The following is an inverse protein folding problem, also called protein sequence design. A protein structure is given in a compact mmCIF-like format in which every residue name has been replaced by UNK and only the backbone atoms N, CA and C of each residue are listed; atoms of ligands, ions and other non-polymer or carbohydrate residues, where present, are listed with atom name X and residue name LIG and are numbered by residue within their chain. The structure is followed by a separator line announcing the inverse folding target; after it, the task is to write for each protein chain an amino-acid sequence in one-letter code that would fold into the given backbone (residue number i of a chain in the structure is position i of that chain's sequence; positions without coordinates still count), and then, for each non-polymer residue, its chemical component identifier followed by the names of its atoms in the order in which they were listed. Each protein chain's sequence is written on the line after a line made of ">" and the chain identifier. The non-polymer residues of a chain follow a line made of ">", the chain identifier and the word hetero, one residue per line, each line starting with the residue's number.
data_IF_939121643839
#
_entry.id   IF_939121643839
#
_cell.length_a   1.000
_cell.length_b   1.000
_cell.length_c   1.000
_cell.angle_alpha   90.00
_cell.angle_beta   90.00
_cell.angle_gamma   90.00
#
_symmetry.space_group_name_H-M   'P 1'
#
loop_
_entity.id
_entity.type
_entity.pdbx_description
1 polymer ?
#
# COMPACT_ATOMS: atom_id res chain seq x y z
N UNK A 1 -13.04 13.42 -1.79
CA UNK A 1 -12.60 12.17 -2.84
C UNK A 1 -12.86 10.24 -2.63
N UNK A 2 -11.72 10.16 -1.28
CA UNK A 2 -11.66 9.39 -0.66
C UNK A 2 -13.01 8.62 -0.36
N UNK A 3 -13.38 9.56 1.12
CA UNK A 3 -14.87 9.04 1.48
C UNK A 3 -16.06 8.34 0.14
N UNK A 4 -15.68 9.88 -0.68
CA UNK A 4 -17.06 9.23 -1.70
C UNK A 4 -16.81 7.70 -2.67
N UNK A 5 -15.44 7.00 -2.74
CA UNK A 5 -15.05 6.35 -3.35
C UNK A 5 -15.37 4.87 -2.18
N UNK A 6 -14.79 5.14 -0.81
CA UNK A 6 -15.54 4.43 -0.18
C UNK A 6 -16.49 3.78 0.16
N UNK A 7 -17.47 4.91 0.50
CA UNK A 7 -19.13 5.33 0.54
C UNK A 7 -19.78 4.53 -0.67
N UNK A 8 -19.10 4.25 -2.09
CA UNK A 8 -19.77 4.07 -3.20
C UNK A 8 -18.75 2.63 -3.59
N UNK A 9 -18.38 2.05 -2.56
CA UNK A 9 -17.52 0.77 -2.64
C UNK A 9 -16.78 0.41 -3.82
N UNK A 10 -16.50 1.72 -4.34
CA UNK A 10 -15.48 1.80 -5.75
C UNK A 10 -14.14 1.03 -5.48
N UNK A 11 -13.65 0.33 -6.31
CA UNK A 11 -12.20 -0.07 -6.32
C UNK A 11 -11.19 0.97 -6.10
N UNK A 12 -10.46 0.99 -4.72
CA UNK A 12 -9.19 1.40 -4.65
C UNK A 12 -7.85 1.18 -4.56
N UNK A 13 -6.82 1.71 -4.97
CA UNK A 13 -5.31 1.41 -5.65
C UNK A 13 -4.87 2.85 -4.97
N UNK A 14 -4.14 2.80 -3.31
CA UNK A 14 -3.48 3.43 -3.05
C UNK A 14 -1.77 3.66 -2.95
N UNK A 15 -1.31 4.66 -3.81
CA UNK A 15 0.48 4.24 -3.76
C UNK A 15 0.75 5.67 -2.68
N UNK A 16 1.80 5.13 -1.84
CA UNK A 16 2.29 6.26 -1.48
C UNK A 16 1.63 6.83 -0.73
N UNK A 17 1.76 8.21 -0.61
CA UNK A 17 0.52 9.28 0.16
C UNK A 17 -0.62 8.78 -0.09
N UNK A 18 -1.17 8.10 -1.09
CA UNK A 18 -2.50 7.29 -1.42
C UNK A 18 -2.86 6.15 -0.41
N UNK A 19 -2.13 5.39 0.25
CA UNK A 19 -2.08 4.30 1.38
C UNK A 19 -2.41 5.47 2.53
N UNK A 20 -1.21 6.37 2.70
CA UNK A 20 -1.26 7.47 3.99
C UNK A 20 -2.66 8.10 4.10
N UNK A 21 -3.38 8.92 2.70
CA UNK A 21 -4.43 9.57 2.88
C UNK A 21 -5.80 8.49 3.05
N UNK A 22 -5.67 7.23 2.60
CA UNK A 22 -6.75 6.55 3.01
C UNK A 22 -6.61 5.52 4.10
N UNK A 23 -5.54 5.43 5.29
CA UNK A 23 -5.17 5.63 6.39
C UNK A 23 -6.35 6.42 7.19
N UNK A 24 -5.54 7.49 7.07
CA UNK A 24 -5.93 8.51 7.78
C UNK A 24 -7.66 8.80 7.80
N UNK A 25 -7.70 8.71 6.50
CA UNK A 25 -9.25 9.06 6.22
C UNK A 25 -9.94 8.00 6.84
N UNK A 26 -9.86 6.36 6.99
CA UNK A 26 -10.26 5.17 7.81
C UNK A 26 -10.42 5.13 9.22
N UNK A 27 -9.60 6.77 9.98
CA UNK A 27 -9.05 6.87 11.49
C UNK A 27 -7.57 6.76 11.72
N UNK A 28 -6.78 6.10 10.95
CA UNK A 28 -5.47 5.65 11.47
C UNK A 28 -4.80 6.69 11.34
N UNK A 29 -3.40 6.85 11.95
CA UNK A 29 -2.84 7.60 12.18
C UNK A 29 -0.84 7.79 11.24
N UNK A 30 0.01 8.57 11.46
CA UNK A 30 1.13 8.88 10.64
C UNK A 30 1.87 9.38 11.50
N UNK A 31 3.15 8.63 11.33
CA UNK A 31 4.58 9.17 11.68
C UNK A 31 4.59 10.04 10.96
N UNK A 32 4.89 11.71 11.12
CA UNK A 32 5.01 12.44 10.71
C UNK A 32 6.28 12.97 10.33
N UNK A 33 7.35 12.60 10.48
CA UNK A 33 8.70 11.84 9.96
C UNK A 33 9.53 10.81 10.48
N UNK A 34 9.71 9.74 9.83
CA UNK A 34 10.78 8.72 9.74
C UNK A 34 12.14 8.76 10.39
N UNK A 35 12.61 10.08 10.02
CA UNK A 35 14.15 10.79 10.55
C UNK A 35 13.96 11.03 11.95
N UNK A 36 13.00 11.91 12.36
CA UNK A 36 12.78 12.16 13.33
C UNK A 36 12.57 11.20 14.53
N UNK A 37 11.72 10.23 13.91
CA UNK A 37 11.85 9.00 14.79
C UNK A 37 12.71 7.77 14.95
N UNK A 38 13.80 7.84 14.35
CA UNK A 38 15.17 7.34 14.10
C UNK A 38 14.44 6.63 13.44
N UNK A 39 14.20 6.18 12.27
CA UNK A 39 14.17 5.43 11.44
C UNK A 39 14.52 6.35 10.20
N UNK A 40 15.60 5.29 9.57
CA UNK A 40 16.01 5.70 8.03
C UNK A 40 16.15 5.05 6.80
N UNK A 41 16.29 5.27 5.79
CA UNK A 41 16.46 4.49 4.66
C UNK A 41 15.42 4.05 3.70
N UNK A 42 14.22 5.00 3.77
CA UNK A 42 12.91 5.08 3.23
C UNK A 42 12.70 6.18 2.03
N UNK A 43 13.85 7.61 2.68
CA UNK A 43 14.13 8.64 1.85
C UNK A 43 14.80 8.42 0.84
N UNK A 44 14.55 9.44 -0.57
CA UNK A 44 15.47 9.26 -1.26
C UNK A 44 16.70 9.70 -1.09
N UNK A 45 17.24 8.29 -1.52
CA UNK A 45 18.89 8.68 -1.86
C UNK A 45 19.76 9.14 -3.22
N UNK A 46 20.74 10.11 -3.02
CA UNK A 46 21.09 10.25 -4.19
C UNK A 46 20.57 10.87 -4.98
N UNK A 47 19.18 11.51 -4.98
CA UNK A 47 18.45 12.31 -6.22
C UNK A 47 17.17 10.85 -6.70
N UNK A 48 17.68 9.63 -6.48
CA UNK A 48 16.76 8.41 -6.68
C UNK A 48 16.11 7.70 -5.62
N UNK A 49 15.32 6.86 -5.64
CA UNK A 49 14.35 6.37 -5.03
C UNK A 49 15.46 5.75 -4.32
N UNK A 50 15.66 4.99 -2.60
CA UNK A 50 16.14 3.94 -1.92
C UNK A 50 15.47 2.53 -2.56
N UNK A 51 16.28 1.76 -2.06
CA UNK A 51 15.46 0.29 -1.80
C UNK A 51 15.70 -0.05 -0.51
N UNK A 52 14.58 -0.82 -0.06
CA UNK A 52 14.67 -1.87 0.70
C UNK A 52 13.66 -3.14 0.56
N UNK A 53 13.86 -3.80 1.67
CA UNK A 53 12.67 -5.14 1.61
C UNK A 53 11.81 -5.24 2.18
N UNK A 54 10.63 -5.63 1.59
CA UNK A 54 9.24 -5.86 2.57
C UNK A 54 9.27 -7.58 2.52
N UNK A 55 9.06 -7.71 3.81
CA UNK A 55 7.52 -9.17 3.64
C UNK A 55 6.54 -9.26 3.58
N UNK A 56 5.70 -9.94 2.78
CA UNK A 56 4.25 -9.80 2.43
C UNK A 56 3.95 -10.98 3.56
N UNK A 57 3.03 -10.51 4.17
CA UNK A 57 1.92 -11.49 4.99
C UNK A 57 1.55 -12.39 4.02
N UNK A 58 0.91 -13.93 4.38
CA UNK A 58 0.18 -15.02 3.90
C UNK A 58 -1.10 -14.37 3.95
N UNK A 59 -1.81 -14.66 2.92
CA UNK A 59 -3.24 -14.56 2.64
C UNK A 59 -3.89 -13.80 2.34
N UNK A 60 -2.73 -12.66 1.62
CA UNK A 60 -3.12 -11.22 1.38
C UNK A 60 -3.35 -10.79 -0.16
N UNK A 61 -4.01 -10.23 -0.64
CA UNK A 61 -4.18 -9.77 -2.18
C UNK A 61 -2.46 -9.85 -2.76
N UNK A 62 -1.59 -9.72 -2.37
CA UNK A 62 -0.23 -9.88 -2.70
C UNK A 62 0.77 -10.94 -2.41
N UNK A 63 0.09 -11.92 -1.90
CA UNK A 63 0.57 -12.89 -1.17
C UNK A 63 0.82 -14.30 -2.33
N UNK A 64 0.06 -14.68 -3.09
CA UNK A 64 0.12 -15.29 -4.06
C UNK A 64 1.16 -15.26 -5.28
N UNK A 65 1.79 -14.14 -5.13
CA UNK A 65 2.94 -13.86 -6.10
C UNK A 65 3.99 -13.45 -5.62
N UNK A 66 3.55 -12.54 -4.04
CA UNK A 66 4.89 -12.22 -3.55
C UNK A 66 5.30 -13.11 -2.32
N UNK A 67 6.61 -12.59 -1.91
CA UNK A 67 6.61 -13.09 -0.38
C UNK A 67 7.45 -12.33 0.45
N UNK A 68 8.76 -11.70 -0.26
CA UNK A 68 9.79 -11.35 -0.21
C UNK A 68 10.59 -10.73 -0.97
N UNK A 69 9.86 -8.90 -1.37
CA UNK A 69 10.65 -8.55 -2.09
C UNK A 69 11.60 -6.91 -1.84
N UNK A 70 12.16 -6.92 -2.70
CA UNK A 70 12.95 -5.42 -3.01
C UNK A 70 12.31 -4.60 -3.41
N UNK A 71 11.59 -3.49 -2.59
CA UNK A 71 11.24 -2.43 -2.87
C UNK A 71 11.74 -0.83 -3.29
N UNK A 72 11.34 0.28 -3.91
CA UNK A 72 11.53 1.22 -4.38
C UNK A 72 11.21 2.12 -3.17
N UNK A 73 11.39 3.40 -2.82
CA UNK A 73 11.03 4.10 -1.26
C UNK A 73 11.73 5.53 -1.78
N UNK A 74 10.46 6.48 -1.23
CA UNK A 74 10.94 8.04 -1.35
C UNK A 74 10.04 8.26 -0.55
N UNK A 75 9.57 8.28 0.41
CA UNK A 75 9.30 8.47 2.10
C UNK A 75 9.92 8.76 2.89
N UNK A 76 9.13 10.05 3.49
CA UNK A 76 10.04 9.86 5.05
C UNK A 76 8.17 10.14 5.98
N UNK A 77 7.20 9.93 5.35
CA UNK A 77 6.15 9.60 6.38
C UNK A 77 5.77 8.28 6.21
N UNK A 78 5.17 7.58 7.04
CA UNK A 78 4.51 6.08 6.91
C UNK A 78 3.60 6.35 8.17
N UNK A 79 2.74 4.91 8.25
CA UNK A 79 1.60 4.53 9.11
C UNK A 79 2.10 4.62 10.03
N UNK A 80 1.57 5.18 11.07
CA UNK A 80 1.86 4.60 12.44
C UNK A 80 1.44 3.95 13.48
N UNK A 81 -0.50 4.03 13.53
CA UNK A 81 -1.65 3.43 13.87
C UNK A 81 -2.29 3.03 12.54
N UNK A 82 -2.34 2.16 12.11
CA UNK A 82 -3.32 1.48 11.25
C UNK A 82 -4.77 1.70 11.53
N UNK A 83 -5.68 1.80 10.46
CA UNK A 83 -6.91 2.45 11.18
C UNK A 83 -7.46 1.05 11.23
N UNK A 84 -8.70 0.74 12.02
CA UNK A 84 -9.24 -0.64 12.72
C UNK A 84 -9.79 -1.43 11.48
N UNK A 85 -10.36 -1.08 10.55
CA UNK A 85 -10.78 -2.11 9.61
C UNK A 85 -9.81 -2.33 8.78
N UNK A 86 -8.48 -1.98 8.87
CA UNK A 86 -7.45 -2.30 8.12
C UNK A 86 -6.89 -3.10 8.51
N UNK A 87 -5.90 -4.39 7.84
CA UNK A 87 -4.87 -4.92 8.47
C UNK A 87 -3.69 -4.94 7.35
N UNK A 88 -2.53 -4.80 8.35
CA UNK A 88 -1.37 -5.01 7.59
C UNK A 88 -0.52 -6.20 6.76
N UNK A 89 -0.25 -5.92 5.44
CA UNK A 89 -0.04 -7.06 4.90
C UNK A 89 1.47 -6.90 4.03
N UNK A 90 1.60 -5.70 4.61
CA UNK A 90 3.12 -5.85 4.21
C UNK A 90 4.11 -5.16 5.49
N UNK A 91 5.49 -5.45 5.86
CA UNK A 91 6.50 -4.68 6.90
C UNK A 91 7.49 -4.59 6.04
N UNK A 92 8.78 -3.65 6.54
CA UNK A 92 9.99 -3.22 6.61
C UNK A 92 10.50 -3.90 7.32
N UNK A 93 11.94 -4.00 7.86
CA UNK A 93 12.47 -4.84 8.65
C UNK A 93 12.31 -4.27 10.05
N UNK A 94 12.51 -3.21 9.97
CA UNK A 94 12.34 -2.05 10.89
C UNK A 94 10.74 -1.75 11.24
N UNK A 95 9.97 -2.51 10.82
CA UNK A 95 8.16 -2.46 11.14
C UNK A 95 7.62 -1.35 10.78
N UNK A 96 8.25 -0.90 9.56
CA UNK A 96 7.60 0.10 9.17
C UNK A 96 6.47 -0.67 7.96
N UNK A 97 4.87 -0.07 7.99
CA UNK A 97 3.97 -0.43 7.17
C UNK A 97 4.30 -0.35 5.76
N UNK A 98 4.42 -1.48 4.77
CA UNK A 98 4.39 -0.78 3.78
C UNK A 98 2.98 -2.01 2.55
N UNK A 99 2.71 -2.06 3.35
CA UNK A 99 1.11 -2.17 2.41
C UNK A 99 0.10 -2.88 3.36
N UNK A 100 -1.47 -2.25 3.22
CA UNK A 100 -2.26 -2.71 3.95
C UNK A 100 -3.70 -2.90 2.78
N UNK A 101 -4.47 -3.43 3.43
CA UNK A 101 -5.93 -3.95 2.69
C UNK A 101 -6.77 -4.07 4.18
N UNK A 102 -8.38 -4.21 3.34
CA UNK A 102 -9.41 -4.44 4.15
C UNK A 102 -9.30 -5.63 5.21
N UNK A 103 -9.71 -5.54 6.62
CA UNK A 103 -9.72 -6.46 7.58
C UNK A 103 -10.18 -7.47 7.24
N UNK A 104 -11.84 -7.17 6.58
CA UNK A 104 -12.75 -7.82 6.45
C UNK A 104 -13.29 -7.54 5.31
N UNK A 105 -12.92 -8.17 3.93
CA UNK A 105 -13.76 -7.43 2.48
C UNK A 105 -14.90 -7.72 2.75
N UNK A 106 -15.77 -8.60 2.78
CA UNK A 106 -17.18 -8.60 3.17
C UNK A 106 -17.92 -7.30 2.66
N UNK A 107 -18.79 -7.00 2.10
CA UNK A 107 -19.60 -5.65 1.49
C UNK A 107 -18.87 -4.63 1.25
N UNK A 108 -17.14 -4.94 1.26
CA UNK A 108 -16.39 -4.06 1.12
C UNK A 108 -16.01 -4.18 -0.75
N UNK A 109 -15.57 -2.81 -1.26
CA UNK A 109 -15.06 -2.68 -2.15
C UNK A 109 -13.72 -3.17 -2.50
N UNK A 110 -12.84 -3.40 -3.30
CA UNK A 110 -11.58 -3.82 -3.33
C UNK A 110 -10.74 -2.19 -3.11
N UNK A 111 -9.46 -2.76 -2.28
CA UNK A 111 -8.76 -1.89 -1.37
C UNK A 111 -7.48 -2.59 -1.29
N UNK A 112 -6.38 -2.01 -2.16
CA UNK A 112 -4.87 -2.36 -2.21
C UNK A 112 -4.54 -1.25 -1.68
N UNK A 113 -3.43 -0.89 -0.87
CA UNK A 113 -2.49 0.18 -0.36
C UNK A 113 -1.19 -0.37 -0.31
N UNK A 114 0.21 0.16 -0.97
CA UNK A 114 1.28 -0.20 -1.02
C UNK A 114 2.08 1.32 -0.66
N UNK A 115 2.94 1.49 0.18
CA UNK A 115 3.59 2.12 0.44
C UNK A 115 4.74 2.58 -0.34
N UNK A 116 5.83 2.04 -1.26
CA UNK A 116 6.64 2.10 -2.23
C UNK A 116 6.03 2.39 -3.68
N UNK A 117 6.36 2.42 -4.88
CA UNK A 117 6.01 3.15 -5.69
C UNK A 117 6.30 2.31 -7.16
N UNK A 118 5.00 0.90 -7.29
CA UNK A 118 5.32 0.18 -8.55
C UNK A 118 5.07 0.77 -9.67
N UNK A 119 4.94 1.77 -10.09
CA UNK A 119 4.72 2.70 -11.36
C UNK A 119 5.94 3.08 -11.94
N UNK A 120 6.87 3.43 -10.44
CA UNK A 120 8.24 3.61 -11.01
C UNK A 120 9.02 2.44 -11.30
N UNK A 121 9.13 1.13 -10.83
CA UNK A 121 9.74 -0.15 -11.46
C UNK A 121 10.09 -0.65 -12.53
N UNK A 122 10.67 -1.71 -12.39
CA UNK A 122 10.54 -2.08 -14.09
C UNK A 122 9.61 -2.62 -14.30
N UNK A 123 9.13 -2.55 -15.81
CA UNK A 123 7.98 -2.42 -16.27
C UNK A 123 7.67 -4.12 -16.67
N UNK A 124 8.67 -4.84 -16.23
CA UNK A 124 8.68 -6.33 -16.39
C UNK A 124 8.60 -6.84 -15.03
N UNK A 125 8.81 -6.26 -14.28
CA UNK A 125 8.58 -7.16 -12.82
C UNK A 125 7.31 -6.99 -12.24
N UNK A 126 7.01 -8.36 -11.19
CA UNK A 126 5.70 -8.72 -11.01
C UNK A 126 5.46 -7.70 -9.98
N UNK A 127 6.62 -6.99 -9.30
CA UNK A 127 6.35 -6.31 -8.00
C UNK A 127 5.39 -4.68 -8.39
N UNK A 128 5.81 -4.43 -10.47
CA UNK A 128 5.50 -3.34 -11.00
C UNK A 128 3.98 -3.63 -11.30
N UNK A 129 3.95 -5.07 -12.06
CA UNK A 129 2.46 -4.99 -12.51
C UNK A 129 1.30 -5.61 -11.60
N UNK A 130 2.06 -6.31 -10.59
CA UNK A 130 0.96 -7.00 -9.77
C UNK A 130 -0.37 -5.88 -9.40
N UNK A 131 -0.09 -4.78 -8.54
CA UNK A 131 -0.98 -4.01 -8.01
C UNK A 131 -2.02 -3.50 -9.05
N UNK A 132 -1.16 -2.89 -10.26
CA UNK A 132 -2.05 -2.10 -11.19
C UNK A 132 -3.37 -3.46 -11.90
N UNK A 133 -2.53 -4.29 -12.04
CA UNK A 133 -3.44 -5.73 -12.96
C UNK A 133 -4.62 -6.23 -11.56
N UNK A 134 -4.42 -6.13 -10.52
CA UNK A 134 -5.00 -6.31 -9.27
C UNK A 134 -6.26 -5.45 -9.57
N UNK A 135 -5.57 -4.08 -9.21
CA UNK A 135 -6.76 -2.63 -9.36
C UNK A 135 -7.81 -2.70 -10.91
N UNK A 136 -7.00 -3.16 -11.57
CA UNK A 136 -7.73 -3.30 -12.97
C UNK A 136 -8.67 -4.39 -12.84
N UNK A 137 -8.53 -5.64 -12.98
CA UNK A 137 -9.32 -6.80 -12.41
C UNK A 137 -10.43 -6.29 -11.89
N UNK A 138 -10.15 -5.63 -10.49
CA UNK A 138 -11.04 -5.42 -9.53
C UNK A 138 -12.28 -4.30 -10.52
N UNK A 139 -11.98 -3.21 -10.84
CA UNK A 139 -12.43 -2.38 -11.62
C UNK A 139 -13.08 -3.06 -12.83
N UNK A 140 -12.84 -3.75 -13.82
CA UNK A 140 -13.84 -4.81 -14.65
C UNK A 140 -14.68 -5.43 -13.90
N UNK A 141 -14.72 -6.03 -12.63
CA UNK A 141 -15.73 -6.86 -12.15
C UNK A 141 -16.34 -5.99 -11.41
N UNK A 142 -16.37 -4.78 -10.72
CA UNK A 142 -17.36 -3.37 -10.83
C UNK A 142 -18.11 -3.48 -11.06
N UNK A 143 -17.55 -2.79 -12.78
CA UNK A 143 -18.77 -2.43 -13.78
C UNK A 143 -19.13 -3.43 -14.26
N UNK A 144 -19.01 -4.98 -14.02
CA UNK A 144 -19.60 -6.12 -14.20
C UNK A 144 -20.86 -6.70 -13.83
N UNK A 145 -20.81 -5.80 -12.32
CA UNK A 145 -22.19 -6.32 -11.17
C UNK A 145 -22.57 -4.88 -10.97
N UNK A 146 -22.74 -4.13 -11.24
CA UNK A 146 -23.06 -2.79 -11.53
C UNK A 146 -24.51 -2.88 -12.78
#
# INVERSE_FOLDING_TARGET
>A
AIEAALKLHLPILGICRGLQAVNVALGGSLIVDLPQAGITGHGKTNGGDSFHQVSIVAKSLLSDALTREDVNSSHHQAVDQPAPTLRVTARAPDGVVEAMEWMDAAGNGFLLLVQWHPERLESRATLSRLPGRLFIDAVSAFWQAA
#
